data_IF_437784113931
#
_entry.id   IF_437784113931
#
_cell.length_a   1.000
_cell.length_b   1.000
_cell.length_c   1.000
_cell.angle_alpha   90.00
_cell.angle_beta   90.00
_cell.angle_gamma   90.00
#
_symmetry.space_group_name_H-M   'P 1'
#
loop_
_entity.id
_entity.type
_entity.pdbx_description
1 polymer ?
#
# COMPACT_ATOMS: atom_id res chain seq x y z
N UNK A 1 36.99 -97.00 -15.18
CA UNK A 1 37.02 -96.83 -16.29
C UNK A 1 36.34 -95.76 -16.17
N UNK A 2 36.84 -94.91 -17.50
CA UNK A 2 37.16 -93.51 -17.59
C UNK A 2 35.71 -92.73 -18.11
N UNK A 3 34.97 -91.98 -18.09
CA UNK A 3 35.15 -90.98 -19.56
C UNK A 3 34.92 -89.20 -18.73
N UNK A 4 35.30 -89.07 -19.44
CA UNK A 4 34.97 -87.32 -19.50
C UNK A 4 33.95 -86.71 -20.23
N UNK A 5 33.61 -85.82 -19.92
CA UNK A 5 32.84 -84.30 -20.90
C UNK A 5 32.58 -83.27 -19.95
N UNK A 6 33.36 -82.63 -21.02
CA UNK A 6 33.62 -81.03 -21.30
C UNK A 6 33.16 -80.01 -20.79
N UNK A 7 34.23 -79.26 -20.44
CA UNK A 7 34.17 -77.58 -20.21
C UNK A 7 33.70 -76.56 -21.27
N UNK A 8 32.34 -76.10 -20.92
CA UNK A 8 32.57 -75.03 -21.70
C UNK A 8 32.74 -73.67 -21.03
N UNK A 9 33.79 -73.11 -22.20
CA UNK A 9 34.17 -71.84 -21.88
C UNK A 9 33.01 -70.67 -21.82
N UNK A 10 33.17 -69.73 -20.54
CA UNK A 10 32.07 -68.42 -20.88
C UNK A 10 33.53 -67.39 -20.78
N UNK A 11 33.68 -66.87 -21.57
CA UNK A 11 34.30 -65.40 -21.53
C UNK A 11 33.68 -64.46 -20.98
N UNK A 12 34.63 -64.13 -19.32
CA UNK A 12 33.78 -62.76 -19.07
C UNK A 12 35.04 -61.28 -19.48
N UNK A 13 34.68 -60.65 -20.37
CA UNK A 13 34.89 -59.33 -20.09
C UNK A 13 35.36 -57.79 -19.65
N UNK A 14 36.30 -58.11 -19.22
CA UNK A 14 36.36 -56.48 -18.08
C UNK A 14 36.00 -55.10 -18.76
N UNK A 15 35.21 -54.70 -18.18
CA UNK A 15 35.04 -53.34 -18.21
C UNK A 15 36.03 -52.32 -17.37
N UNK A 16 36.40 -51.19 -17.68
CA UNK A 16 37.28 -50.38 -17.05
C UNK A 16 36.76 -49.60 -16.19
N UNK A 17 36.65 -49.46 -15.01
CA UNK A 17 36.13 -48.72 -14.10
C UNK A 17 36.16 -47.04 -14.28
N UNK A 18 35.56 -45.92 -14.81
CA UNK A 18 35.69 -44.76 -14.59
C UNK A 18 35.47 -44.26 -13.38
N UNK A 19 36.14 -43.63 -12.83
CA UNK A 19 36.33 -42.80 -12.05
C UNK A 19 35.51 -42.04 -12.12
N UNK A 20 34.45 -41.64 -11.17
CA UNK A 20 33.36 -40.73 -10.93
C UNK A 20 34.07 -39.13 -10.25
N UNK A 21 33.82 -38.47 -11.45
CA UNK A 21 34.35 -36.94 -10.56
C UNK A 21 32.84 -36.14 -9.77
N UNK A 22 33.29 -35.93 -8.49
CA UNK A 22 31.72 -35.50 -7.85
C UNK A 22 31.28 -34.44 -8.84
N UNK A 23 30.08 -35.01 -9.03
CA UNK A 23 29.27 -33.60 -9.46
C UNK A 23 28.69 -32.65 -8.10
N UNK A 24 29.41 -31.35 -8.41
CA UNK A 24 29.62 -30.50 -7.38
C UNK A 24 28.12 -29.62 -7.81
N UNK A 25 27.12 -29.91 -6.81
CA UNK A 25 25.71 -30.00 -6.40
C UNK A 25 25.74 -28.16 -6.97
N UNK A 26 25.43 -28.22 -8.11
CA UNK A 26 24.98 -26.55 -8.40
C UNK A 26 23.73 -26.03 -7.29
N UNK A 27 23.42 -25.52 -6.16
CA UNK A 27 22.89 -25.23 -5.90
C UNK A 27 22.29 -23.50 -6.80
N UNK A 28 21.12 -23.91 -7.20
CA UNK A 28 20.52 -22.66 -7.48
C UNK A 28 20.72 -21.64 -6.88
N UNK A 29 20.56 -20.36 -7.80
CA UNK A 29 20.88 -19.25 -6.89
C UNK A 29 19.68 -19.40 -5.86
N UNK A 30 19.51 -18.54 -4.59
CA UNK A 30 19.19 -18.76 -3.70
C UNK A 30 18.14 -17.39 -4.64
N UNK A 31 16.99 -17.60 -4.96
CA UNK A 31 16.02 -15.99 -5.29
C UNK A 31 15.44 -15.82 -3.82
N UNK A 32 16.28 -14.49 -3.80
CA UNK A 32 15.71 -13.77 -2.57
C UNK A 32 14.17 -13.71 -2.77
N UNK A 33 13.02 -13.99 -1.64
CA UNK A 33 11.54 -13.57 -2.11
C UNK A 33 11.07 -12.70 -2.19
N UNK A 34 10.57 -12.25 -3.38
CA UNK A 34 10.02 -11.29 -4.15
C UNK A 34 9.16 -10.73 -3.18
N UNK A 35 9.86 -9.34 -2.39
CA UNK A 35 9.49 -7.98 -1.20
C UNK A 35 8.24 -7.48 -2.27
N UNK A 36 7.04 -7.56 -1.27
CA UNK A 36 5.88 -7.11 -2.20
C UNK A 36 5.41 -5.60 -1.18
N UNK A 37 5.97 -5.96 0.36
CA UNK A 37 5.63 -4.60 1.30
C UNK A 37 6.90 -4.28 2.43
N UNK A 38 6.41 -3.14 2.49
CA UNK A 38 7.55 -2.93 4.01
C UNK A 38 8.95 -2.14 3.32
N UNK A 39 8.94 -1.88 1.52
CA UNK A 39 10.50 -1.42 1.54
C UNK A 39 10.79 -0.14 2.28
N UNK A 40 11.65 0.35 2.08
CA UNK A 40 11.85 1.22 2.66
C UNK A 40 11.99 2.46 1.80
N UNK A 41 11.47 3.82 1.69
CA UNK A 41 11.16 4.86 1.39
C UNK A 41 12.31 5.86 1.41
N UNK A 42 13.17 6.62 1.35
CA UNK A 42 14.08 7.63 1.95
C UNK A 42 13.26 8.58 1.49
N UNK A 43 13.02 8.61 0.58
CA UNK A 43 12.11 10.16 -0.14
C UNK A 43 11.08 10.58 0.83
N UNK A 44 10.69 11.95 0.51
CA UNK A 44 9.80 12.62 1.49
C UNK A 44 8.49 13.12 0.15
N UNK A 45 7.26 13.02 0.40
CA UNK A 45 5.92 13.50 -0.35
C UNK A 45 6.60 15.07 -0.94
N UNK A 46 6.43 14.76 -2.76
CA UNK A 46 6.66 16.11 -3.17
C UNK A 46 5.42 16.95 -3.30
N UNK A 47 5.42 17.96 -2.14
CA UNK A 47 4.38 18.72 -2.51
C UNK A 47 4.19 19.92 -3.40
N UNK A 48 3.12 20.82 -3.49
CA UNK A 48 3.39 21.81 -4.79
C UNK A 48 3.99 23.04 -4.14
N UNK A 49 4.85 23.18 -5.49
CA UNK A 49 6.06 25.04 -5.11
C UNK A 49 4.77 25.92 -4.59
N UNK A 50 5.86 26.89 -4.22
CA UNK A 50 4.57 28.33 -4.24
C UNK A 50 3.17 28.00 -3.35
N UNK A 51 3.38 27.19 -2.29
CA UNK A 51 2.56 27.58 -1.17
C UNK A 51 3.03 27.20 0.41
N UNK A 52 2.87 27.50 1.10
CA UNK A 52 3.25 27.56 2.81
C UNK A 52 2.27 26.79 3.55
N UNK A 53 1.07 26.59 3.52
CA UNK A 53 -0.07 25.84 4.27
C UNK A 53 0.17 24.38 4.44
N UNK A 54 1.01 23.31 4.12
CA UNK A 54 1.59 22.10 3.69
C UNK A 54 2.95 22.01 3.88
N UNK A 55 3.20 21.84 5.31
CA UNK A 55 4.82 22.15 5.55
C UNK A 55 5.20 20.75 5.77
N UNK A 56 6.61 20.36 5.39
CA UNK A 56 6.99 18.91 5.37
C UNK A 56 8.05 19.27 6.69
N UNK A 57 7.95 18.63 7.45
CA UNK A 57 9.16 18.91 8.87
C UNK A 57 10.34 18.15 8.15
N UNK A 58 11.40 18.79 8.24
CA UNK A 58 12.66 18.06 7.97
C UNK A 58 13.16 16.88 8.41
N UNK A 59 12.84 16.96 9.61
CA UNK A 59 13.44 15.79 10.88
C UNK A 59 12.55 14.79 10.24
N UNK A 60 11.29 14.81 9.99
CA UNK A 60 10.76 13.34 10.05
C UNK A 60 10.88 12.97 8.82
N UNK A 61 10.93 11.32 8.91
CA UNK A 61 11.18 9.90 7.88
C UNK A 61 10.22 9.53 7.64
N UNK A 62 9.45 9.41 6.27
CA UNK A 62 8.55 8.44 5.76
C UNK A 62 8.67 6.62 6.58
N UNK A 63 7.96 6.37 6.96
CA UNK A 63 7.54 5.09 7.72
C UNK A 63 6.58 4.59 7.15
N UNK A 64 5.22 5.27 6.34
CA UNK A 64 4.88 4.36 5.70
C UNK A 64 4.87 5.19 4.27
N UNK A 65 4.31 4.08 3.17
CA UNK A 65 3.41 5.01 1.59
C UNK A 65 2.14 4.17 1.49
N UNK A 66 1.43 5.12 1.65
CA UNK A 66 -0.22 3.80 1.46
C UNK A 66 -0.61 4.33 0.41
N UNK A 67 -2.04 3.49 -1.09
CA UNK A 67 -2.36 4.06 -1.44
C UNK A 67 -3.90 3.66 -0.70
N UNK A 68 -4.86 4.55 -0.55
CA UNK A 68 -6.10 4.85 0.11
C UNK A 68 -7.11 4.85 -1.13
N UNK A 69 -8.16 3.87 -0.72
CA UNK A 69 -9.05 3.48 -1.50
C UNK A 69 -10.30 3.44 -0.58
N UNK A 70 -11.24 4.37 -1.18
CA UNK A 70 -12.47 3.92 -0.81
C UNK A 70 -13.39 5.47 -1.13
N UNK A 71 -14.48 6.33 0.02
CA UNK A 71 -15.49 6.80 -0.08
C UNK A 71 -14.60 8.38 0.91
N UNK A 72 -15.52 9.43 0.04
CA UNK A 72 -15.64 10.35 1.31
C UNK A 72 -16.79 10.77 1.48
N UNK A 73 -17.36 10.84 2.70
CA UNK A 73 -18.41 11.01 3.13
C UNK A 73 -19.32 12.22 3.48
N UNK A 74 -20.39 12.63 2.87
CA UNK A 74 -20.94 14.03 3.17
C UNK A 74 -22.08 14.79 3.77
N UNK A 75 -22.62 15.19 4.46
CA UNK A 75 -23.87 15.19 5.17
C UNK A 75 -24.25 16.81 4.26
N UNK A 76 -25.45 16.88 3.54
CA UNK A 76 -25.77 17.97 2.87
C UNK A 76 -26.53 19.20 4.34
N UNK A 77 -25.87 20.13 4.54
CA UNK A 77 -26.42 20.62 5.00
C UNK A 77 -26.34 22.76 4.71
N UNK A 78 -27.69 23.63 4.62
CA UNK A 78 -27.84 24.77 3.84
C UNK A 78 -27.82 25.01 2.61
N UNK A 79 -27.96 23.83 2.20
CA UNK A 79 -27.81 23.68 0.26
C UNK A 79 -26.49 22.80 0.04
N UNK A 80 -25.69 22.82 0.85
CA UNK A 80 -23.76 22.26 0.40
C UNK A 80 -23.92 21.29 0.99
N UNK A 81 -23.01 20.43 0.59
CA UNK A 81 -22.21 19.02 0.92
C UNK A 81 -20.96 19.57 2.16
N UNK A 82 -21.15 19.38 3.34
CA UNK A 82 -19.81 19.31 4.21
C UNK A 82 -19.54 18.21 4.32
N UNK A 83 -18.31 18.10 4.61
CA UNK A 83 -17.90 16.69 4.75
C UNK A 83 -18.08 16.10 6.17
N UNK A 84 -18.95 15.18 6.49
CA UNK A 84 -18.79 13.97 7.60
C UNK A 84 -17.55 12.72 7.28
N UNK A 85 -16.59 12.94 7.09
CA UNK A 85 -15.94 12.10 7.01
C UNK A 85 -14.91 11.36 5.58
N UNK A 86 -14.58 10.37 6.35
CA UNK A 86 -13.65 9.38 4.90
C UNK A 86 -13.95 8.07 5.30
N UNK A 87 -14.09 6.50 4.66
CA UNK A 87 -14.08 5.48 4.70
C UNK A 87 -12.47 5.36 3.92
N UNK A 88 -11.92 4.44 3.91
CA UNK A 88 -10.68 3.42 3.12
C UNK A 88 -10.22 2.83 3.51
N UNK A 89 -9.55 1.64 2.85
CA UNK A 89 -8.36 0.81 3.09
C UNK A 89 -7.16 1.04 2.67
N UNK A 90 -6.22 1.48 3.48
CA UNK A 90 -4.37 1.46 2.88
C UNK A 90 -4.02 -0.02 2.33
N UNK A 91 -3.25 0.59 1.31
CA UNK A 91 -2.72 -0.41 0.39
C UNK A 91 -1.01 -0.34 0.71
N UNK A 92 0.06 -0.96 1.11
CA UNK A 92 1.27 -0.70 1.23
C UNK A 92 2.01 -0.56 -0.42
N UNK A 93 2.39 0.61 -0.67
CA UNK A 93 2.91 0.71 -2.48
C UNK A 93 4.30 1.09 -2.16
N UNK A 94 5.23 1.14 -0.76
CA UNK A 94 6.29 1.29 -0.62
C UNK A 94 7.39 0.72 -1.64
N UNK A 95 7.02 -0.68 -1.90
CA UNK A 95 7.54 -1.68 -2.83
C UNK A 95 7.71 -1.67 -4.24
N UNK A 96 7.24 -0.33 -4.55
CA UNK A 96 6.67 0.45 -6.20
C UNK A 96 7.17 1.79 -5.89
N UNK A 97 7.37 2.40 -5.37
CA UNK A 97 7.83 3.68 -5.21
C UNK A 97 9.06 3.35 -6.13
N UNK A 98 9.47 4.96 -6.92
CA UNK A 98 10.05 5.10 -8.28
C UNK A 98 10.00 4.73 -8.98
N UNK A 99 9.04 3.62 -9.09
CA UNK A 99 8.76 3.11 -10.77
C UNK A 99 7.98 4.30 -11.29
N UNK A 100 7.47 4.02 -12.50
CA UNK A 100 6.37 4.74 -13.30
C UNK A 100 4.94 4.27 -12.67
N UNK A 101 4.97 2.98 -12.37
CA UNK A 101 3.33 2.58 -11.49
C UNK A 101 3.18 3.84 -10.52
N UNK A 102 3.82 4.16 -9.34
CA UNK A 102 3.76 4.46 -8.32
C UNK A 102 2.70 5.59 -8.67
N UNK A 103 2.89 6.71 -9.75
CA UNK A 103 2.28 7.81 -10.00
C UNK A 103 1.15 7.42 -10.38
N UNK A 104 0.35 6.67 -11.36
CA UNK A 104 -0.71 5.86 -11.96
C UNK A 104 -1.46 5.39 -10.79
N UNK A 105 -1.00 4.79 -9.63
CA UNK A 105 -1.98 4.10 -8.62
C UNK A 105 -3.06 4.59 -8.27
N UNK A 106 -3.23 6.00 -7.83
CA UNK A 106 -4.67 6.22 -7.74
C UNK A 106 -5.20 6.20 -8.94
N UNK A 107 -5.34 6.66 -9.88
CA UNK A 107 -6.05 6.58 -11.25
C UNK A 107 -6.73 4.91 -11.60
N UNK A 108 -5.64 4.34 -11.42
CA UNK A 108 -5.92 2.88 -11.73
C UNK A 108 -6.70 2.48 -10.29
N UNK A 109 -6.67 2.70 -9.30
CA UNK A 109 -7.57 1.90 -8.06
C UNK A 109 -8.70 2.77 -8.25
N UNK A 110 -9.06 4.02 -8.80
CA UNK A 110 -10.30 4.15 -8.78
C UNK A 110 -10.82 3.38 -9.82
N UNK A 111 -10.53 3.13 -11.13
CA UNK A 111 -10.89 2.72 -12.65
C UNK A 111 -11.59 1.26 -12.01
N UNK A 112 -10.99 0.54 -11.10
CA UNK A 112 -11.10 -0.81 -10.55
C UNK A 112 -12.16 -0.55 -9.35
N UNK A 113 -12.22 0.16 -8.51
CA UNK A 113 -13.60 0.51 -7.52
C UNK A 113 -14.91 0.73 -8.44
N UNK A 114 -14.77 1.48 -9.48
CA UNK A 114 -15.81 1.84 -10.15
C UNK A 114 -15.88 0.49 -11.03
N UNK A 115 -15.55 -0.57 -11.03
CA UNK A 115 -16.12 -1.69 -12.18
C UNK A 115 -16.40 -2.97 -11.41
N UNK A 116 -16.45 -2.53 -9.58
CA UNK A 116 -17.32 -3.77 -8.71
C UNK A 116 -16.06 -5.12 -8.77
N UNK A 117 -15.26 -5.24 -9.43
CA UNK A 117 -13.92 -6.12 -9.24
C UNK A 117 -13.66 -5.47 -7.65
N UNK A 118 -13.65 -6.52 -6.61
CA UNK A 118 -13.94 -6.09 -5.17
C UNK A 118 -11.82 -5.43 -5.73
N UNK A 119 -11.45 -4.26 -5.48
CA UNK A 119 -10.37 -3.94 -5.80
C UNK A 119 -9.29 -4.62 -4.82
N UNK A 120 -9.37 -4.89 -3.80
CA UNK A 120 -8.74 -5.88 -2.80
C UNK A 120 -8.29 -7.46 -3.29
N UNK A 121 -9.61 -8.01 -4.35
CA UNK A 121 -9.42 -8.63 -5.00
C UNK A 121 -8.33 -8.61 -6.25
N UNK A 122 -8.38 -7.70 -7.10
CA UNK A 122 -7.36 -7.47 -8.22
C UNK A 122 -6.54 -6.82 -7.55
N UNK A 123 -6.27 -5.95 -6.34
CA UNK A 123 -4.55 -5.85 -6.14
C UNK A 123 -3.95 -6.99 -5.73
N UNK A 124 -5.16 -8.35 -4.98
CA UNK A 124 -4.53 -9.34 -4.56
C UNK A 124 -3.98 -10.42 -5.72
N UNK A 125 -4.92 -10.06 -6.99
CA UNK A 125 -4.45 -10.94 -7.89
C UNK A 125 -3.47 -10.30 -8.51
N UNK A 126 -2.66 -9.24 -8.54
CA UNK A 126 -2.00 -8.72 -9.33
C UNK A 126 -0.51 -8.59 -8.74
N UNK A 127 -0.38 -8.27 -7.34
CA UNK A 127 0.34 -8.09 -6.03
C UNK A 127 0.33 -8.92 -4.42
N UNK A 128 -0.93 -9.95 -4.63
CA UNK A 128 -1.16 -10.80 -4.01
C UNK A 128 -1.92 -10.93 -2.75
N UNK A 129 -2.55 -11.65 -2.27
CA UNK A 129 -3.76 -11.59 -1.51
C UNK A 129 -3.55 -10.74 0.36
N UNK A 130 -2.52 -11.32 0.88
CA UNK A 130 -2.37 -11.36 2.26
C UNK A 130 -0.99 -10.84 2.86
N UNK A 131 -0.55 -9.52 2.51
CA UNK A 131 0.38 -8.36 3.01
C UNK A 131 0.36 -7.07 2.48
N UNK A 132 -0.51 -6.96 1.47
CA UNK A 132 -0.62 -5.52 1.23
C UNK A 132 -1.99 -4.58 1.85
N UNK A 133 -2.71 -4.97 2.47
CA UNK A 133 -3.73 -4.22 3.69
C UNK A 133 -2.48 -3.34 4.49
N UNK A 134 -1.57 -2.37 4.22
CA UNK A 134 -1.51 -1.56 5.49
C UNK A 134 -2.51 -1.35 7.09
N UNK A 135 -3.83 -1.28 6.73
CA UNK A 135 -4.58 -0.85 7.57
C UNK A 135 -6.08 -0.10 7.13
N UNK A 136 -7.19 0.60 8.10
CA UNK A 136 -7.72 1.19 7.60
C UNK A 136 -7.89 2.64 8.02
N UNK A 137 -8.61 3.38 7.18
CA UNK A 137 -8.66 4.76 7.44
C UNK A 137 -10.59 4.99 7.42
N UNK A 138 -10.21 5.82 8.95
CA UNK A 138 -11.68 6.32 9.45
C UNK A 138 -11.69 7.35 10.25
N UNK A 139 -12.96 7.81 10.69
CA UNK A 139 -13.27 8.97 11.61
C UNK A 139 -13.56 8.81 12.98
N UNK A 140 -13.22 8.73 13.84
CA UNK A 140 -13.35 8.97 14.97
C UNK A 140 -13.69 10.28 15.91
N UNK A 141 -14.50 9.97 17.53
CA UNK A 141 -13.84 11.23 18.34
C UNK A 141 -12.43 10.65 19.10
N UNK A 142 -11.80 11.88 19.37
CA UNK A 142 -11.11 12.01 19.76
C UNK A 142 -11.32 12.58 21.00
N UNK A 143 -9.80 12.05 22.29
CA UNK A 143 -10.04 12.68 23.60
C UNK A 143 -10.71 14.09 23.85
N UNK A 144 -10.21 14.36 22.83
CA UNK A 144 -11.39 16.05 23.04
C UNK A 144 -12.29 16.64 22.39
N UNK A 145 -13.24 15.50 22.49
CA UNK A 145 -14.32 15.89 22.10
C UNK A 145 -14.68 16.02 20.47
N UNK A 146 -13.49 16.04 19.45
CA UNK A 146 -13.84 16.30 18.88
C UNK A 146 -13.82 14.99 17.23
N UNK A 147 -14.24 15.34 15.64
CA UNK A 147 -14.16 14.64 15.10
C UNK A 147 -12.98 14.58 14.26
N UNK A 148 -12.42 13.24 14.21
CA UNK A 148 -10.63 13.27 13.90
C UNK A 148 -10.62 12.19 13.14
N UNK A 149 -9.48 12.05 11.96
CA UNK A 149 -9.33 11.02 10.89
C UNK A 149 -8.23 10.32 12.12
N UNK A 150 -8.66 8.91 11.96
CA UNK A 150 -7.81 7.96 12.86
C UNK A 150 -6.95 7.03 11.04
N UNK A 151 -5.81 6.53 11.35
CA UNK A 151 -5.56 5.83 10.28
C UNK A 151 -4.80 4.41 11.30
N UNK A 152 -5.31 3.47 11.07
CA UNK A 152 -5.46 2.15 12.04
C UNK A 152 -4.80 1.34 11.36
N UNK A 153 -3.30 1.15 11.83
CA UNK A 153 -2.11 0.06 10.70
C UNK A 153 -2.34 -1.48 11.64
N UNK A 154 -2.85 -1.51 12.65
CA UNK A 154 -3.10 -2.99 13.35
C UNK A 154 -2.88 -4.35 12.67
N UNK A 155 -3.72 -3.79 11.30
CA UNK A 155 -3.80 -5.09 10.21
C UNK A 155 -2.43 -5.54 9.73
N UNK A 156 -1.38 -4.39 9.55
CA UNK A 156 0.09 -4.98 9.01
C UNK A 156 0.80 -4.87 10.21
N UNK A 157 0.77 -4.11 11.72
CA UNK A 157 1.84 -4.37 12.47
C UNK A 157 1.44 -5.23 13.60
N UNK A 158 2.14 -5.87 14.47
CA UNK A 158 2.62 -6.67 15.13
C UNK A 158 1.99 -6.45 17.10
N UNK A 159 2.11 -5.14 16.60
CA UNK A 159 1.56 -4.36 17.80
C UNK A 159 0.40 -3.14 17.79
N UNK A 160 -0.48 -2.88 18.43
CA UNK A 160 -1.53 -1.68 17.93
C UNK A 160 -0.82 -0.69 17.88
N UNK A 161 -0.80 -0.26 16.26
CA UNK A 161 -0.50 0.88 15.92
C UNK A 161 -1.32 1.84 14.97
N UNK A 162 -1.73 2.50 15.69
CA UNK A 162 -2.14 3.70 14.74
C UNK A 162 -2.28 5.52 15.15
N UNK A 163 -2.51 6.58 14.46
CA UNK A 163 -2.80 7.73 14.60
C UNK A 163 -4.00 8.50 14.19
N UNK A 164 -4.69 8.99 15.47
CA UNK A 164 -5.56 9.80 15.94
C UNK A 164 -4.96 11.23 15.01
N UNK A 165 -5.43 12.03 14.13
CA UNK A 165 -4.83 13.46 13.09
C UNK A 165 -5.94 13.87 13.44
N UNK A 166 -5.20 15.42 13.55
CA UNK A 166 -6.09 16.81 13.16
C UNK A 166 -5.27 17.59 11.73
N UNK A 167 -6.33 18.31 10.90
CA UNK A 167 -5.80 18.89 9.61
C UNK A 167 -5.20 20.33 10.47
N UNK A 168 -3.91 20.48 9.75
CA UNK A 168 -3.20 21.44 9.91
C UNK A 168 -3.34 22.22 8.61
N UNK A 169 -3.44 22.02 7.61
CA UNK A 169 -3.58 22.53 6.38
C UNK A 169 -3.83 21.94 5.49
N UNK A 170 -4.10 22.32 4.06
CA UNK A 170 -4.55 21.95 2.79
C UNK A 170 -3.96 22.88 1.65
N UNK A 171 -3.77 22.23 0.89
CA UNK A 171 -3.79 23.36 -0.72
C UNK A 171 -4.98 22.33 -1.41
N UNK A 172 -5.43 23.21 -2.56
CA UNK A 172 -6.29 22.08 -3.58
C UNK A 172 -5.47 21.38 -3.93
N UNK A 173 -5.60 20.34 -4.49
CA UNK A 173 -5.53 19.16 -5.53
C UNK A 173 -5.01 19.99 -7.31
N UNK A 174 -3.31 19.39 -7.22
CA UNK A 174 -2.80 19.85 -8.65
C UNK A 174 -3.83 19.33 -9.62
N UNK A 175 -3.76 18.12 -9.80
CA UNK A 175 -5.12 17.42 -10.43
C UNK A 175 -5.89 18.18 -10.84
N UNK A 176 -6.62 18.98 -10.12
CA UNK A 176 -7.89 19.82 -10.48
C UNK A 176 -8.83 19.87 -9.58
N UNK A 177 -10.15 20.43 -9.84
CA UNK A 177 -11.24 20.76 -9.04
C UNK A 177 -11.85 19.84 -8.80
N UNK A 178 -11.89 19.02 -9.50
CA UNK A 178 -12.49 17.18 -9.48
C UNK A 178 -12.05 16.31 -7.92
N UNK A 179 -10.80 16.80 -7.38
CA UNK A 179 -9.87 15.86 -6.51
C UNK A 179 -10.04 16.77 -5.14
N UNK A 180 -10.07 15.89 -4.31
CA UNK A 180 -10.53 16.75 -2.60
C UNK A 180 -8.53 16.99 -2.89
N UNK A 181 -8.57 17.82 -1.80
CA UNK A 181 -7.67 18.91 -1.31
C UNK A 181 -6.76 17.96 -0.94
N UNK A 182 -5.39 18.16 -1.12
CA UNK A 182 -4.13 17.68 -0.46
C UNK A 182 -4.00 18.04 0.98
N UNK A 183 -3.67 17.20 2.08
CA UNK A 183 -3.64 17.49 3.89
C UNK A 183 -2.56 17.02 3.69
N UNK A 184 -2.40 18.07 4.87
CA UNK A 184 -1.33 18.08 6.26
C UNK A 184 -2.16 17.75 7.52
N UNK A 185 -1.81 16.72 7.81
CA UNK A 185 -2.05 16.12 9.09
C UNK A 185 -1.08 16.15 10.45
N UNK A 186 -1.04 16.74 10.99
CA UNK A 186 -0.83 16.53 12.38
C UNK A 186 -1.02 15.16 13.74
N UNK A 187 -0.30 14.44 14.24
CA UNK A 187 -1.03 13.69 15.53
C UNK A 187 -1.46 14.53 16.16
N UNK A 188 -2.49 14.02 17.23
CA UNK A 188 -3.13 14.39 18.18
C UNK A 188 -2.96 12.96 19.44
N UNK A 189 -3.49 11.73 18.55
CA UNK A 189 -3.24 10.59 19.45
C UNK A 189 -2.52 9.58 18.94
N UNK A 190 -2.17 8.58 19.45
CA UNK A 190 -1.24 7.78 18.80
C UNK A 190 -0.17 6.95 19.07
N UNK A 191 0.50 6.16 18.08
CA UNK A 191 1.27 5.39 18.94
C UNK A 191 2.48 5.96 17.43
N UNK A 192 2.22 6.29 16.46
CA UNK A 192 2.76 6.26 15.13
C UNK A 192 2.20 7.96 14.56
N UNK A 193 2.98 8.12 13.42
CA UNK A 193 2.24 9.34 12.45
C UNK A 193 2.64 10.72 13.04
N UNK A 194 3.03 10.65 13.62
CA UNK A 194 3.81 12.25 13.85
C UNK A 194 3.12 13.42 12.76
N UNK A 195 3.29 12.96 11.19
CA UNK A 195 2.33 13.85 10.37
C UNK A 195 1.74 12.77 9.34
N UNK A 196 0.78 13.18 8.99
CA UNK A 196 0.45 12.24 7.76
C UNK A 196 0.13 13.12 6.59
N UNK A 197 0.57 13.07 5.41
CA UNK A 197 0.14 13.82 3.99
C UNK A 197 -0.73 12.77 3.59
N UNK A 198 -1.88 13.65 3.00
CA UNK A 198 -2.70 13.12 1.75
C UNK A 198 -2.52 13.92 0.68
N UNK A 199 -1.69 13.44 -0.39
CA UNK A 199 -1.18 13.78 -1.64
C UNK A 199 -2.03 13.07 -2.90
N UNK A 200 -1.54 12.87 -4.41
CA UNK A 200 -1.99 12.29 -5.32
C UNK A 200 -3.41 12.22 -5.37
N UNK A 201 -4.85 12.89 -4.78
CA UNK A 201 -6.07 12.70 -5.01
C UNK A 201 -6.24 12.57 -6.32
N UNK A 202 -7.53 11.62 -6.20
CA UNK A 202 -8.41 11.78 -7.34
C UNK A 202 -9.93 11.86 -6.88
N UNK A 203 -10.79 12.05 -7.39
CA UNK A 203 -12.22 12.57 -7.17
C UNK A 203 -12.32 12.97 -5.59
N UNK A 204 -13.63 12.21 -5.15
CA UNK A 204 -14.07 12.19 -4.30
C UNK A 204 -14.63 13.80 -3.45
N UNK A 205 -14.73 14.43 -4.69
CA UNK A 205 -15.82 15.74 -4.01
C UNK A 205 -16.58 16.08 -4.56
N UNK A 206 -17.72 16.49 -4.27
CA UNK A 206 -19.33 16.73 -3.93
C UNK A 206 -19.84 17.62 -5.41
N UNK A 207 -20.86 17.27 -5.13
CA UNK A 207 -21.47 18.16 -6.70
C UNK A 207 -21.32 19.58 -5.37
N UNK A 208 -21.83 20.61 -6.14
CA UNK A 208 -21.89 22.70 -5.81
C UNK A 208 -22.84 22.35 -4.56
N UNK A 209 -23.88 21.81 -5.04
CA UNK A 209 -25.01 22.01 -4.27
C UNK A 209 -25.56 20.89 -3.73
N UNK A 210 -26.76 20.92 -3.13
CA UNK A 210 -27.49 19.57 -2.41
C UNK A 210 -29.26 20.13 -1.70
N UNK A 211 -30.15 19.40 -1.75
CA UNK A 211 -31.33 19.77 -1.15
C UNK A 211 -31.45 19.26 0.03
N UNK A 212 -30.97 17.84 0.33
CA UNK A 212 -31.05 17.11 1.47
C UNK A 212 -30.14 15.72 1.40
N UNK A 213 -29.82 14.99 2.66
CA UNK A 213 -29.37 13.48 2.58
C UNK A 213 -28.28 13.38 2.78
N UNK A 214 -27.60 12.34 2.24
CA UNK A 214 -25.55 12.13 2.73
C UNK A 214 -25.59 11.71 1.33
N UNK A 215 -23.77 11.81 1.17
CA UNK A 215 -23.41 11.72 -0.56
C UNK A 215 -21.97 10.71 0.04
N UNK A 216 -21.96 9.15 -0.65
CA UNK A 216 -20.37 9.32 -0.64
C UNK A 216 -20.23 8.87 -1.61
N UNK A 217 -18.85 9.76 -1.84
CA UNK A 217 -18.35 10.14 -3.14
C UNK A 217 -16.57 8.91 -3.30
N UNK A 218 -16.45 8.29 -4.08
CA UNK A 218 -15.36 7.46 -4.58
C UNK A 218 -14.21 8.39 -4.77
N UNK A 219 -13.08 7.88 -4.27
CA UNK A 219 -11.81 8.49 -4.11
C UNK A 219 -10.82 7.75 -3.71
N UNK A 220 -9.66 8.40 -4.35
CA UNK A 220 -8.31 7.50 -3.79
C UNK A 220 -6.99 8.19 -3.65
N UNK A 221 -5.93 8.33 -3.08
CA UNK A 221 -5.22 8.93 -2.74
C UNK A 221 -3.81 8.42 -2.19
N UNK A 222 -2.63 8.71 -2.20
CA UNK A 222 -1.15 8.20 -1.36
C UNK A 222 -1.24 9.14 0.18
N UNK A 223 -0.91 7.90 0.88
CA UNK A 223 -1.05 8.81 2.15
C UNK A 223 0.78 8.59 2.96
N UNK A 224 1.26 9.30 3.07
CA UNK A 224 2.15 9.38 3.31
C UNK A 224 2.63 9.33 5.13
N UNK A 225 3.28 8.16 5.90
CA UNK A 225 2.88 8.19 7.47
C UNK A 225 4.35 9.10 7.27
N UNK A 226 5.11 9.91 8.21
CA UNK A 226 5.81 10.25 8.86
C UNK A 226 6.17 10.21 10.49
N UNK A 227 7.60 9.93 10.40
CA UNK A 227 7.97 9.75 11.85
C UNK A 227 9.52 10.43 12.41
N UNK A 228 9.77 10.75 13.35
CA UNK A 228 11.29 10.99 13.47
C UNK A 228 11.99 9.88 13.73
#
# INVERSE_FOLDING_TARGET
>A
MPSFIASAVLALAALPAVLGVPLGRIQPPSLSPLKFTGCTVTAKPSLPANQTLVVLDSTLKTHFVGLGVGVQNYTCTDGKYVSAGAVATLYDVSCVYGTPLFSQLPDIALKFNFQRSSISTEIGRTLGKSPLALGDHYFVTNSAGGISPKFDFTKSQSVSTFVVAAKKGNVASPAGSANVDWLQLNKVEGTMGTQVFRIDTRKGQPPASCTSGTLSVPYSAMYWVMDA
#
